data_IF_541363248226
#
_entry.id   IF_541363248226
#
_cell.length_a   1.000
_cell.length_b   1.000
_cell.length_c   1.000
_cell.angle_alpha   90.00
_cell.angle_beta   90.00
_cell.angle_gamma   90.00
#
_symmetry.space_group_name_H-M   'P 1'
#
loop_
_entity.id
_entity.type
_entity.pdbx_description
1 polymer ?
#
# COMPACT_ATOMS: atom_id res chain seq x y z
N UNK A 1 11.20 1.30 -5.83
CA UNK A 1 9.92 1.63 -5.67
C UNK A 1 9.07 3.06 -5.03
N UNK A 2 9.71 3.76 -4.15
CA UNK A 2 9.16 5.50 -4.08
C UNK A 2 9.48 6.01 -5.30
N UNK A 3 9.59 6.29 -6.17
CA UNK A 3 9.68 7.19 -6.96
C UNK A 3 8.22 6.67 -7.88
N UNK A 4 8.13 5.85 -8.04
CA UNK A 4 6.86 5.20 -8.90
C UNK A 4 5.72 5.69 -8.08
N UNK A 5 5.59 5.49 -6.61
CA UNK A 5 4.64 5.59 -6.16
C UNK A 5 4.41 7.15 -5.49
N UNK A 6 5.64 8.13 -5.78
CA UNK A 6 5.78 9.35 -5.82
C UNK A 6 5.04 9.90 -6.94
N UNK A 7 5.38 9.24 -8.34
CA UNK A 7 4.82 9.50 -9.82
C UNK A 7 3.26 9.32 -9.65
N UNK A 8 2.68 7.96 -8.87
CA UNK A 8 1.37 7.53 -8.71
C UNK A 8 0.76 8.89 -7.58
N UNK A 9 1.30 9.18 -6.60
CA UNK A 9 0.23 9.89 -6.60
C UNK A 9 -0.27 11.83 -7.09
N UNK A 10 1.14 12.24 -7.62
CA UNK A 10 1.07 13.08 -8.21
C UNK A 10 -0.29 13.25 -9.01
N UNK A 11 -0.16 11.97 -10.26
CA UNK A 11 -1.07 11.88 -10.54
C UNK A 11 -2.34 11.77 -10.47
N UNK A 12 -2.77 11.21 -9.10
CA UNK A 12 -4.17 10.90 -8.59
C UNK A 12 -4.46 12.63 -7.62
N UNK A 13 -3.48 13.11 -7.48
CA UNK A 13 -3.81 14.53 -7.20
C UNK A 13 -4.35 15.97 -7.89
N UNK A 14 -4.26 15.59 -9.11
CA UNK A 14 -4.76 16.48 -10.00
C UNK A 14 -6.67 16.35 -9.44
N UNK A 15 -6.69 15.07 -9.16
CA UNK A 15 -8.56 14.73 -9.19
C UNK A 15 -8.92 14.26 -8.00
N UNK A 16 -8.26 14.31 -6.80
CA UNK A 16 -8.36 13.84 -5.20
C UNK A 16 -7.28 14.66 -4.92
N UNK A 17 -7.72 14.93 -3.40
CA UNK A 17 -6.94 15.31 -2.36
C UNK A 17 -6.84 14.52 -1.48
N UNK A 18 -7.33 13.47 -1.27
CA UNK A 18 -7.98 12.54 0.30
C UNK A 18 -6.75 11.55 -0.07
N UNK A 19 -5.14 11.34 -0.84
CA UNK A 19 -4.67 10.49 -0.98
C UNK A 19 -3.28 10.87 -0.13
N UNK A 20 -2.88 10.08 0.36
CA UNK A 20 -1.75 9.99 1.06
C UNK A 20 -0.59 8.70 0.96
N UNK A 21 1.00 9.46 1.08
CA UNK A 21 1.64 8.17 0.96
C UNK A 21 2.55 7.94 2.23
N UNK A 22 2.54 6.49 2.77
CA UNK A 22 3.67 5.81 3.84
C UNK A 22 4.33 5.33 3.03
N UNK A 23 5.56 5.62 3.68
CA UNK A 23 7.25 4.75 3.42
C UNK A 23 7.34 4.00 4.53
N UNK A 24 7.13 2.79 3.94
CA UNK A 24 7.92 1.62 4.91
C UNK A 24 9.18 1.05 4.80
N UNK A 25 9.74 1.93 5.85
CA UNK A 25 11.16 0.99 6.24
C UNK A 25 11.81 0.14 6.64
N UNK A 26 10.89 -0.52 6.99
CA UNK A 26 11.51 -2.15 7.14
C UNK A 26 9.79 -2.77 8.00
N UNK A 27 9.13 -3.86 6.65
CA UNK A 27 8.18 -4.08 7.05
C UNK A 27 7.96 -5.33 7.91
N UNK A 28 9.38 -6.14 8.28
CA UNK A 28 9.51 -7.00 9.31
C UNK A 28 9.45 -6.49 10.97
N UNK A 29 9.86 -5.46 11.30
CA UNK A 29 9.56 -4.51 12.19
C UNK A 29 8.28 -4.16 12.10
N UNK A 30 7.71 -3.90 11.60
CA UNK A 30 6.32 -3.41 11.37
C UNK A 30 5.69 -4.08 11.61
N UNK A 31 5.33 -5.35 10.98
CA UNK A 31 4.85 -6.71 11.15
C UNK A 31 4.92 -7.63 12.82
N UNK A 32 6.03 -6.69 13.17
CA UNK A 32 6.62 -7.35 14.79
C UNK A 32 6.13 -6.73 15.43
N UNK A 33 5.67 -5.50 15.73
CA UNK A 33 5.54 -4.82 16.14
C UNK A 33 3.84 -5.05 16.56
N UNK A 34 3.05 -5.24 14.92
CA UNK A 34 1.58 -5.47 15.16
C UNK A 34 1.68 -6.82 15.69
N UNK A 35 2.42 -7.92 15.73
CA UNK A 35 1.45 -9.33 16.17
C UNK A 35 2.15 -9.06 17.23
N UNK A 36 3.10 -8.46 18.38
CA UNK A 36 3.45 -8.41 19.68
C UNK A 36 2.40 -7.63 20.17
N UNK A 37 1.88 -6.14 19.69
CA UNK A 37 0.45 -5.34 20.47
C UNK A 37 -0.68 -6.78 19.99
N UNK A 38 -0.75 -7.26 19.29
CA UNK A 38 -1.71 -8.16 19.34
C UNK A 38 -1.78 -9.27 20.34
N UNK A 39 -0.77 -10.19 20.15
CA UNK A 39 -0.78 -10.64 21.43
C UNK A 39 -0.46 -9.97 23.16
N UNK A 40 -0.31 -8.38 23.30
CA UNK A 40 -0.47 -8.25 24.50
C UNK A 40 -1.53 -7.94 24.84
N UNK A 41 -2.89 -7.70 24.01
CA UNK A 41 -4.16 -7.87 24.10
C UNK A 41 -4.70 -8.96 24.87
N UNK A 42 -4.39 -9.78 24.06
CA UNK A 42 -4.56 -11.25 24.19
C UNK A 42 -4.38 -11.29 25.77
N UNK A 43 -3.15 -10.92 26.56
CA UNK A 43 -2.95 -11.47 27.50
C UNK A 43 -3.21 -10.33 28.64
N UNK A 44 -4.41 -9.70 28.04
CA UNK A 44 -5.43 -8.57 28.88
C UNK A 44 -4.49 -7.04 29.21
N UNK A 45 -3.64 -6.76 28.10
CA UNK A 45 -2.96 -5.51 28.46
C UNK A 45 -3.68 -4.43 27.21
N UNK A 46 -4.98 -4.36 27.33
CA UNK A 46 -6.06 -3.65 26.27
C UNK A 46 -6.02 -2.52 25.62
N UNK A 47 -4.87 -1.70 26.47
CA UNK A 47 -4.58 -0.18 25.40
C UNK A 47 -3.52 -0.82 24.62
N UNK A 48 -2.58 -1.86 24.64
CA UNK A 48 -1.57 -1.72 23.55
C UNK A 48 -1.73 -1.88 22.08
N UNK A 49 -0.88 -0.95 21.77
CA UNK A 49 -1.37 -0.69 20.09
C UNK A 49 0.41 -0.56 20.01
N UNK A 50 0.48 -0.92 18.91
CA UNK A 50 1.65 -0.66 17.75
C UNK A 50 1.38 -0.25 16.89
N UNK A 51 2.92 0.42 16.27
CA UNK A 51 2.84 1.73 15.46
C UNK A 51 1.84 1.82 14.31
N UNK A 52 1.48 1.05 13.71
CA UNK A 52 0.99 0.57 12.69
C UNK A 52 -0.58 0.79 12.81
N UNK A 53 -1.12 0.00 13.81
CA UNK A 53 -2.00 0.66 14.46
C UNK A 53 -2.79 2.34 14.64
N UNK A 54 -1.69 3.06 15.19
CA UNK A 54 -1.80 4.30 15.42
C UNK A 54 -1.93 4.83 14.43
N UNK A 55 -1.35 4.63 13.53
CA UNK A 55 -0.88 5.41 11.81
C UNK A 55 -2.55 5.40 10.81
N UNK A 56 -3.02 3.57 11.30
CA UNK A 56 -4.30 3.46 10.61
C UNK A 56 -5.05 4.16 10.97
N UNK A 57 -5.15 4.55 12.80
CA UNK A 57 -6.22 4.51 13.08
C UNK A 57 -6.87 6.19 12.42
N UNK A 58 -5.78 6.97 11.59
CA UNK A 58 -6.19 8.38 10.93
C UNK A 58 -7.03 8.25 9.84
N UNK A 59 -7.03 6.96 9.52
CA UNK A 59 -7.74 6.55 8.10
C UNK A 59 -9.07 6.61 8.64
N UNK A 60 -9.72 7.13 7.25
CA UNK A 60 -11.45 6.91 7.24
C UNK A 60 -11.46 5.61 7.10
N UNK A 61 -12.31 4.89 7.93
CA UNK A 61 -12.95 3.53 7.72
C UNK A 61 -13.51 2.42 6.77
N UNK A 62 -13.34 3.74 5.47
CA UNK A 62 -13.89 3.47 3.94
C UNK A 62 -12.80 3.68 3.41
N UNK A 63 -11.42 4.12 3.73
CA UNK A 63 -10.01 4.29 3.22
C UNK A 63 -9.67 2.84 2.36
N UNK A 64 -8.98 2.72 1.13
CA UNK A 64 -8.27 1.92 0.86
C UNK A 64 -7.16 2.08 0.52
N UNK A 65 -6.29 0.73 0.92
CA UNK A 65 -4.85 0.87 0.85
C UNK A 65 -4.08 -0.10 -0.55
N UNK A 66 -3.26 0.70 -1.25
CA UNK A 66 -2.38 0.13 -2.42
C UNK A 66 -1.03 0.16 -1.42
N UNK A 67 -0.42 -1.47 -1.66
CA UNK A 67 1.08 -1.88 -1.01
C UNK A 67 1.80 -2.29 -2.57
N UNK A 68 2.86 -1.23 -2.19
CA UNK A 68 3.85 -1.72 -3.59
C UNK A 68 5.63 -1.76 -2.67
N UNK A 69 6.07 -3.06 -3.44
CA UNK A 69 7.07 -3.14 -3.13
C UNK A 69 7.37 -4.22 -4.29
N UNK A 70 9.46 -4.14 -3.96
CA UNK A 70 10.05 -5.02 -5.22
C UNK A 70 10.21 -6.57 -4.40
N UNK A 71 9.45 -7.15 -4.00
CA UNK A 71 9.13 -8.42 -3.30
C UNK A 71 8.02 -8.54 -3.14
N UNK A 72 7.68 -10.00 -2.77
CA UNK A 72 6.67 -11.00 -3.19
C UNK A 72 5.04 -10.17 -2.58
N UNK A 73 3.64 -9.24 -2.90
CA UNK A 73 2.87 -8.40 -2.94
C UNK A 73 2.50 -9.13 -1.54
N UNK A 74 2.20 -10.17 -1.21
CA UNK A 74 1.94 -11.13 0.09
C UNK A 74 2.51 -10.46 1.86
N UNK A 75 3.72 -9.59 1.26
CA UNK A 75 4.34 -9.57 2.14
C UNK A 75 3.96 -7.90 3.30
N UNK A 76 3.17 -7.49 2.29
CA UNK A 76 2.50 -6.25 2.97
C UNK A 76 1.16 -6.41 3.06
N UNK A 77 0.50 -7.64 2.14
CA UNK A 77 -1.20 -8.01 2.50
C UNK A 77 -2.11 -8.08 3.97
N UNK A 78 -0.86 -8.44 5.16
CA UNK A 78 -1.64 -8.09 6.34
C UNK A 78 -1.46 -6.94 6.72
N UNK A 79 -1.57 -5.53 6.20
CA UNK A 79 -2.00 -4.27 6.77
C UNK A 79 -3.57 -4.43 6.54
N UNK A 80 -3.89 -5.15 5.66
CA UNK A 80 -5.66 -5.13 5.84
C UNK A 80 -6.60 -5.84 7.23
N UNK A 81 -5.50 -6.25 7.52
CA UNK A 81 -6.00 -6.67 9.13
C UNK A 81 -5.93 -5.51 9.70
N UNK A 82 -4.91 -4.82 10.03
CA UNK A 82 -5.03 -3.81 11.08
C UNK A 82 -5.94 -3.20 11.35
N UNK A 83 -6.42 -2.54 10.74
CA UNK A 83 -7.89 -1.99 10.84
C UNK A 83 -9.22 -1.96 9.77
N UNK A 84 -9.29 -3.16 9.15
CA UNK A 84 -10.07 -3.42 8.10
C UNK A 84 -10.45 -2.73 6.43
N UNK A 85 -9.51 -2.37 6.65
CA UNK A 85 -9.10 -1.60 5.50
C UNK A 85 -8.99 -2.66 4.30
N UNK A 86 -9.48 -2.44 3.14
CA UNK A 86 -8.73 -3.00 1.65
C UNK A 86 -7.39 -2.65 1.28
N UNK A 87 -7.17 -3.89 0.96
CA UNK A 87 -5.64 -3.91 0.64
C UNK A 87 -5.51 -4.45 -1.15
N UNK A 88 -4.95 -3.82 -1.70
CA UNK A 88 -4.44 -3.98 -3.50
C UNK A 88 -3.05 -4.52 -3.39
N UNK A 89 -2.54 -5.20 -3.13
CA UNK A 89 -0.89 -5.50 -2.66
C UNK A 89 -0.77 -5.46 -4.06
N UNK A 90 0.53 -4.92 -4.18
CA UNK A 90 1.71 -4.96 -5.98
C UNK A 90 2.62 -5.33 -5.32
N UNK A 91 3.42 -6.00 -6.63
CA UNK A 91 4.94 -6.92 -6.00
C UNK A 91 5.67 -7.32 -7.14
N UNK A 92 6.20 -8.23 -7.07
CA UNK A 92 7.29 -8.92 -7.37
C UNK A 92 6.95 -10.44 -7.09
N UNK A 93 6.24 -11.71 -7.83
CA UNK A 93 5.64 -12.60 -7.60
C UNK A 93 7.15 -13.59 -8.11
N UNK A 94 7.86 -13.24 -9.17
CA UNK A 94 8.84 -14.27 -10.09
C UNK A 94 10.11 -13.53 -9.98
N UNK A 95 11.06 -13.91 -9.78
CA UNK A 95 11.94 -13.23 -10.11
C UNK A 95 12.94 -14.02 -11.03
N UNK A 96 13.80 -13.24 -11.70
CA UNK A 96 14.53 -13.75 -13.32
C UNK A 96 14.39 -13.37 -14.90
N UNK A 97 13.69 -12.21 -14.10
CA UNK A 97 13.44 -11.23 -15.54
C UNK A 97 14.61 -10.18 -15.79
N UNK A 98 15.02 -10.35 -17.16
CA UNK A 98 16.11 -9.04 -17.47
C UNK A 98 15.41 -8.19 -17.92
N UNK A 99 16.13 -6.76 -18.02
CA UNK A 99 15.49 -5.70 -18.93
C UNK A 99 15.72 -4.11 -18.04
N UNK A 100 15.52 -3.38 -18.15
CA UNK A 100 15.69 -2.17 -17.68
C UNK A 100 14.57 -2.30 -16.52
N UNK A 101 14.66 -1.30 -15.79
CA UNK A 101 13.92 -0.89 -14.06
C UNK A 101 12.79 -0.71 -14.55
N UNK A 102 12.39 0.45 -14.95
CA UNK A 102 11.07 0.86 -15.78
C UNK A 102 10.36 -0.37 -16.71
N UNK A 103 10.75 -1.37 -17.21
CA UNK A 103 10.40 -2.30 -17.99
C UNK A 103 9.63 -3.53 -16.83
N UNK A 104 10.66 -3.89 -16.13
CA UNK A 104 10.74 -4.86 -15.10
C UNK A 104 9.27 -4.47 -14.29
N UNK A 105 9.45 -3.39 -13.77
CA UNK A 105 8.14 -2.73 -12.85
C UNK A 105 6.84 -2.41 -13.92
N UNK A 106 6.42 -2.54 -15.18
CA UNK A 106 5.77 -2.54 -16.39
C UNK A 106 4.97 -4.04 -16.09
N UNK A 107 5.71 -5.09 -16.11
CA UNK A 107 6.14 -6.42 -16.45
C UNK A 107 5.03 -7.13 -15.13
N UNK A 108 6.02 -6.38 -14.12
CA UNK A 108 5.20 -7.23 -12.71
C UNK A 108 3.64 -6.25 -12.19
N UNK A 109 3.35 -5.36 -12.63
CA UNK A 109 2.62 -4.44 -12.63
C UNK A 109 2.31 -3.21 -11.45
N UNK A 110 3.64 -3.08 -11.00
CA UNK A 110 4.30 -2.20 -10.29
C UNK A 110 4.51 -0.87 -10.49
N UNK A 111 4.10 -0.04 -12.19
CA UNK A 111 4.45 1.12 -11.90
C UNK A 111 3.72 1.90 -11.57
N UNK A 112 3.50 3.38 -11.81
CA UNK A 112 2.88 4.48 -11.63
C UNK A 112 1.77 4.20 -11.81
N UNK A 113 1.36 3.58 -13.19
CA UNK A 113 0.31 2.91 -13.90
C UNK A 113 -0.52 2.06 -13.06
N UNK A 114 -0.23 1.18 -12.82
CA UNK A 114 -0.64 0.08 -11.75
C UNK A 114 -1.08 0.40 -10.51
N UNK A 115 -0.29 1.40 -9.99
CA UNK A 115 -0.60 1.79 -8.72
C UNK A 115 -1.94 2.80 -8.80
N UNK A 116 -2.12 3.33 -9.56
CA UNK A 116 -2.97 4.31 -9.87
C UNK A 116 -4.21 3.26 -10.33
N UNK A 117 -4.37 2.48 -10.97
CA UNK A 117 -5.09 1.92 -11.50
C UNK A 117 -5.61 0.80 -10.19
N UNK A 118 -4.92 0.61 -8.97
CA UNK A 118 -4.77 -0.54 -7.81
C UNK A 118 -5.68 0.57 -7.12
N UNK A 119 -5.64 2.15 -6.75
CA UNK A 119 -5.90 2.63 -5.82
C UNK A 119 -7.67 3.08 -6.43
N UNK A 120 -7.64 2.74 -7.75
CA UNK A 120 -9.14 3.28 -8.21
C UNK A 120 -10.09 2.41 -8.25
N UNK A 121 -9.24 1.15 -8.35
CA UNK A 121 -10.55 0.42 -8.22
C UNK A 121 -10.82 0.07 -6.68
N UNK A 122 -10.28 0.19 -5.64
CA UNK A 122 -10.70 0.24 -4.00
C UNK A 122 -11.10 1.69 -3.80
N UNK A 123 -10.75 2.89 -3.68
CA UNK A 123 -11.03 4.11 -3.31
C UNK A 123 -12.79 4.26 -3.45
N UNK A 124 -12.75 4.96 -2.29
CA UNK A 124 -14.02 5.60 -2.05
C UNK A 124 -14.72 6.66 -3.06
N UNK A 125 -15.98 6.59 -3.21
CA UNK A 125 -16.19 7.65 -4.11
C UNK A 125 -16.17 7.77 -5.39
N UNK A 126 -15.88 9.01 -5.73
CA UNK A 126 -15.58 9.11 -7.26
C UNK A 126 -14.70 8.72 -7.80
N UNK A 127 -14.91 7.92 -9.12
CA UNK A 127 -13.18 7.56 -9.88
C UNK A 127 -12.82 8.70 -10.21
N UNK A 128 -11.09 8.23 -10.55
CA UNK A 128 -10.25 9.27 -10.92
C UNK A 128 -10.34 9.80 -12.43
N UNK A 129 -10.59 11.19 -12.65
CA UNK A 129 -11.28 11.25 -14.14
C UNK A 129 -10.55 11.08 -14.90
N UNK A 130 -9.37 11.46 -15.16
CA UNK A 130 -8.07 11.65 -15.66
C UNK A 130 -7.11 10.82 -15.84
N UNK A 131 -6.98 9.60 -15.55
CA UNK A 131 -6.49 8.64 -15.37
C UNK A 131 -5.52 8.86 -16.97
N UNK A 132 -4.43 9.35 -16.83
CA UNK A 132 -2.81 9.09 -17.99
C UNK A 132 -2.61 7.78 -18.05
N UNK A 133 -2.53 7.43 -19.02
CA UNK A 133 -1.79 5.86 -19.36
C UNK A 133 -0.15 6.52 -19.70
N UNK A 134 0.69 5.72 -18.93
CA UNK A 134 2.19 6.33 -19.56
C UNK A 134 2.51 5.20 -19.56
N UNK A 135 2.46 5.23 -21.38
CA UNK A 135 3.03 4.28 -22.26
C UNK A 135 4.25 3.40 -21.54
#
# INVERSE_FOLDING_TARGET
>A
MAPEAIQAIGLMAEDRRDVGLLAVTSADRLNAGWTAALRARERGLVHARSHIERLFAELPGNCGVVSVLDGHPTTLAWLGAVNGHRVRPLGVEHFGQTGSIPDLYKHYGIDANAIVAAAQSIAPGRPIRHLKILG
#
